data_IF_923096285511
#
_entry.id   IF_923096285511
#
_cell.length_a   1.000
_cell.length_b   1.000
_cell.length_c   1.000
_cell.angle_alpha   90.00
_cell.angle_beta   90.00
_cell.angle_gamma   90.00
#
_symmetry.space_group_name_H-M   'P 1'
#
loop_
_entity.id
_entity.type
_entity.pdbx_description
1 polymer ?
#
# COMPACT_ATOMS: atom_id res chain seq x y z
N UNK A 1 -1.69 1.49 -1.64
CA UNK A 1 -1.16 2.70 0.07
C UNK A 1 0.10 2.04 0.42
N UNK A 2 0.95 2.71 0.99
CA UNK A 2 2.48 2.58 1.61
C UNK A 2 2.53 3.57 2.55
N UNK A 3 3.64 2.98 3.38
CA UNK A 3 3.72 4.38 4.54
C UNK A 3 5.17 4.15 5.01
N UNK A 4 6.04 5.44 5.33
CA UNK A 4 7.17 5.17 5.71
C UNK A 4 7.09 5.26 6.92
N UNK A 5 8.04 4.97 8.06
CA UNK A 5 8.12 4.57 9.64
C UNK A 5 10.02 4.38 9.96
N UNK A 6 10.19 5.24 10.87
CA UNK A 6 11.08 4.80 11.53
C UNK A 6 11.03 4.70 13.35
N UNK A 7 12.17 4.08 13.43
CA UNK A 7 12.76 3.29 15.15
C UNK A 7 12.37 5.06 15.96
N UNK A 8 11.59 4.52 17.03
CA UNK A 8 11.41 5.79 17.92
C UNK A 8 12.60 5.90 19.08
N UNK A 9 13.42 5.14 19.21
CA UNK A 9 14.44 4.86 19.67
C UNK A 9 16.08 4.01 19.12
N UNK A 10 17.35 4.61 19.51
CA UNK A 10 18.04 4.08 18.79
C UNK A 10 18.45 2.58 18.92
N UNK A 11 17.66 1.95 19.99
CA UNK A 11 17.74 1.01 20.43
C UNK A 11 17.23 -0.50 19.85
N UNK A 12 16.27 0.13 18.94
CA UNK A 12 15.43 -0.67 18.04
C UNK A 12 14.05 -1.47 18.51
N UNK A 13 13.82 -0.97 19.98
CA UNK A 13 12.89 -1.51 20.91
C UNK A 13 11.92 -0.40 20.25
N UNK A 14 10.79 -1.17 19.67
CA UNK A 14 9.25 -1.69 19.51
C UNK A 14 8.22 -0.02 19.41
N UNK A 15 8.87 0.40 18.89
CA UNK A 15 7.97 1.78 18.67
C UNK A 15 8.19 2.45 17.26
N UNK A 16 7.78 1.68 16.27
CA UNK A 16 7.94 2.29 15.19
C UNK A 16 6.65 3.61 15.09
N UNK A 17 7.72 4.76 15.02
CA UNK A 17 6.92 6.17 14.36
C UNK A 17 6.76 6.40 13.21
N UNK A 18 5.42 6.12 12.70
CA UNK A 18 4.76 6.54 11.18
C UNK A 18 5.28 8.08 10.74
N UNK A 19 6.29 7.76 10.21
CA UNK A 19 6.59 9.53 9.69
C UNK A 19 5.61 9.96 8.77
N UNK A 20 5.06 9.23 7.40
CA UNK A 20 4.30 9.31 6.51
C UNK A 20 3.10 8.29 5.78
N UNK A 21 2.24 8.66 5.02
CA UNK A 21 1.63 7.85 4.53
C UNK A 21 0.74 8.14 3.16
N UNK A 22 0.93 7.43 2.10
CA UNK A 22 0.58 8.07 1.06
C UNK A 22 -0.40 6.81 0.60
N UNK A 23 -1.60 7.22 0.12
CA UNK A 23 -2.88 6.14 -0.94
C UNK A 23 -3.27 6.95 -2.19
N UNK A 24 -3.19 6.07 -3.34
CA UNK A 24 -3.77 6.50 -4.24
C UNK A 24 -4.93 5.51 -4.55
N UNK A 25 -6.06 6.23 -5.21
CA UNK A 25 -7.43 5.87 -5.44
C UNK A 25 -6.98 5.67 -7.11
N UNK A 26 -7.23 4.24 -7.50
CA UNK A 26 -7.19 3.48 -8.48
C UNK A 26 -7.99 3.76 -9.73
N UNK A 27 -9.28 3.75 -9.19
CA UNK A 27 -10.40 4.16 -10.08
C UNK A 27 -10.38 5.85 -10.49
N UNK A 28 -9.75 6.66 -9.62
CA UNK A 28 -9.82 8.08 -10.20
C UNK A 28 -8.31 8.89 -10.30
N UNK A 29 -7.34 8.27 -9.80
CA UNK A 29 -6.15 8.62 -9.80
C UNK A 29 -5.68 9.42 -8.75
N UNK A 30 -6.94 9.73 -7.82
CA UNK A 30 -6.57 10.85 -7.21
C UNK A 30 -5.10 10.13 -5.79
N UNK A 31 -4.54 11.22 -5.74
CA UNK A 31 -3.33 10.92 -4.64
C UNK A 31 -3.49 11.73 -3.69
N UNK A 32 -3.42 10.48 -2.42
CA UNK A 32 -3.32 11.74 -0.91
C UNK A 32 -2.27 11.45 -0.42
N UNK A 33 -1.70 12.36 -0.08
CA UNK A 33 -0.41 12.22 1.20
C UNK A 33 -0.05 13.16 2.25
N UNK A 34 0.40 12.39 3.42
CA UNK A 34 -0.40 12.76 4.88
C UNK A 34 1.20 12.64 5.46
N UNK A 35 2.05 13.75 6.13
CA UNK A 35 2.40 14.08 6.81
C UNK A 35 2.22 13.87 8.19
N UNK A 36 2.93 12.71 9.49
CA UNK A 36 1.99 12.61 10.55
C UNK A 36 2.05 13.40 11.29
N UNK A 37 3.36 14.12 11.43
CA UNK A 37 3.06 14.90 12.45
C UNK A 37 2.56 16.78 12.08
N UNK A 38 1.70 16.69 10.90
CA UNK A 38 1.28 18.08 10.61
C UNK A 38 -0.55 17.77 10.48
N UNK A 39 -1.02 16.64 11.23
CA UNK A 39 -2.51 16.54 11.31
C UNK A 39 -2.60 15.33 12.36
N UNK A 40 -3.07 15.59 13.51
CA UNK A 40 -4.00 14.11 14.20
C UNK A 40 -5.10 13.93 13.50
N UNK A 41 -4.84 12.53 13.17
CA UNK A 41 -5.66 11.39 12.22
C UNK A 41 -6.84 11.07 13.44
N UNK A 42 -7.89 11.83 13.96
CA UNK A 42 -9.11 11.19 14.68
C UNK A 42 -10.13 10.25 13.99
N UNK A 43 -10.04 10.22 12.93
CA UNK A 43 -10.91 9.40 11.38
C UNK A 43 -9.61 8.97 10.38
N UNK A 44 -9.68 7.63 9.99
CA UNK A 44 -9.42 7.56 8.57
C UNK A 44 -9.94 8.31 7.41
N UNK A 45 -9.42 8.38 6.66
CA UNK A 45 -9.93 9.12 5.31
C UNK A 45 -10.48 8.58 4.25
N UNK A 46 -11.02 7.33 4.90
CA UNK A 46 -11.81 6.32 3.46
C UNK A 46 -12.90 5.65 4.94
N UNK A 47 -13.61 5.03 4.56
CA UNK A 47 -14.06 3.81 5.24
C UNK A 47 -13.76 2.34 4.84
N UNK A 48 -13.48 2.01 6.25
CA UNK A 48 -12.58 0.71 6.19
C UNK A 48 -13.78 -0.68 5.36
N UNK A 49 -14.97 -0.10 5.80
CA UNK A 49 -16.13 -1.27 5.49
C UNK A 49 -16.39 -1.37 3.68
N UNK A 50 -15.88 -0.76 3.08
CA UNK A 50 -15.38 -0.22 1.91
C UNK A 50 -15.17 0.31 0.66
N UNK A 51 -13.58 0.01 1.42
CA UNK A 51 -12.43 -0.07 0.15
C UNK A 51 -11.99 -1.29 0.47
N UNK A 52 -11.40 -1.90 -0.82
CA UNK A 52 -10.27 -2.79 -0.90
C UNK A 52 -8.92 -2.14 -0.59
N UNK A 53 -8.31 -2.10 -0.02
CA UNK A 53 -6.63 -1.54 0.28
C UNK A 53 -5.67 -2.69 -0.78
N UNK A 54 -4.62 -2.12 -1.16
CA UNK A 54 -3.63 -3.30 -1.88
C UNK A 54 -2.56 -2.21 -1.46
N UNK A 55 -2.12 -2.83 -0.31
CA UNK A 55 -0.63 -2.71 -0.34
C UNK A 55 0.34 -3.96 -0.61
N UNK A 56 1.76 -3.34 -0.88
CA UNK A 56 2.64 -4.38 -0.66
C UNK A 56 3.40 -4.70 0.64
N UNK A 57 3.05 -6.09 0.95
CA UNK A 57 3.37 -7.00 2.36
C UNK A 57 2.44 -6.20 3.15
N UNK A 58 0.84 -6.04 3.61
CA UNK A 58 0.04 -5.83 4.20
C UNK A 58 0.90 -5.83 6.19
N UNK A 59 1.33 -6.92 6.40
CA UNK A 59 2.18 -6.79 7.80
C UNK A 59 3.11 -5.60 7.78
N UNK A 60 3.82 -5.02 7.24
CA UNK A 60 4.30 -3.78 7.26
C UNK A 60 3.25 -2.53 7.52
N UNK A 61 2.38 -2.61 6.77
CA UNK A 61 1.20 -1.40 7.08
C UNK A 61 0.29 -2.04 7.65
N UNK A 62 0.07 -2.82 8.45
CA UNK A 62 -0.62 -2.75 9.59
C UNK A 62 -0.71 -2.09 10.90
N UNK A 63 0.47 -2.33 10.91
CA UNK A 63 1.16 -0.90 11.92
C UNK A 63 0.98 0.60 11.91
N UNK A 64 0.82 0.92 10.58
CA UNK A 64 0.35 2.44 10.54
C UNK A 64 -1.25 2.38 10.59
N UNK A 65 -1.51 1.42 10.20
CA UNK A 65 -3.34 1.00 10.41
C UNK A 65 -3.69 1.50 11.75
N UNK A 66 -3.18 0.40 12.54
CA UNK A 66 -3.49 0.36 14.11
C UNK A 66 -3.30 1.73 14.69
N UNK A 67 -2.20 1.88 14.67
CA UNK A 67 -1.87 3.29 15.46
C UNK A 67 -2.01 4.78 14.94
N UNK A 68 -2.37 5.05 13.86
CA UNK A 68 -2.69 5.96 12.98
C UNK A 68 -3.96 6.06 12.69
N UNK A 69 -4.85 5.42 11.73
CA UNK A 69 -5.96 5.46 11.65
C UNK A 69 -6.71 4.49 12.46
N UNK A 70 -6.37 4.40 13.64
CA UNK A 70 -6.88 3.60 14.70
C UNK A 70 -8.37 2.33 14.05
N UNK A 71 -7.72 2.00 13.10
CA UNK A 71 -8.83 0.69 12.43
C UNK A 71 -7.57 -0.78 11.45
N UNK A 72 -8.79 -1.18 11.46
CA UNK A 72 -8.06 -2.52 10.22
C UNK A 72 -9.11 -2.35 9.18
N UNK A 73 -8.91 -2.62 8.02
CA UNK A 73 -9.39 -2.99 6.57
C UNK A 73 -10.48 -4.36 6.58
N UNK A 74 -11.23 -4.57 6.58
CA UNK A 74 -12.37 -5.70 5.92
C UNK A 74 -11.32 -6.47 4.91
N UNK A 75 -11.23 -5.52 3.75
CA UNK A 75 -10.85 -6.22 2.80
C UNK A 75 -9.16 -5.61 2.19
N UNK A 76 -8.43 -6.99 2.21
CA UNK A 76 -7.16 -6.34 1.74
C UNK A 76 -6.62 -6.96 0.77
N UNK A 77 -5.57 -7.09 -0.48
CA UNK A 77 -5.28 -7.82 -1.45
C UNK A 77 -4.10 -7.57 -1.26
N UNK A 78 -3.04 -8.18 -0.52
CA UNK A 78 -1.65 -8.06 -0.48
C UNK A 78 -1.01 -8.58 -1.36
N UNK A 79 -0.23 -7.55 -2.20
CA UNK A 79 0.32 -7.85 -3.37
C UNK A 79 1.48 -8.98 -3.28
N UNK A 80 2.12 -9.05 -2.16
CA UNK A 80 3.49 -9.70 -1.61
C UNK A 80 2.98 -11.46 -1.40
N UNK A 81 1.56 -11.24 -0.43
CA UNK A 81 1.19 -12.81 -0.59
C UNK A 81 0.69 -13.33 -1.76
N UNK A 82 0.15 -12.47 -2.83
CA UNK A 82 -0.32 -12.88 -3.84
C UNK A 82 0.84 -13.27 -4.97
N UNK A 83 1.52 -12.29 -4.86
CA UNK A 83 2.59 -12.82 -5.65
C UNK A 83 3.30 -14.51 -5.07
N UNK A 84 3.64 -14.54 -3.97
CA UNK A 84 4.13 -15.56 -3.32
C UNK A 84 3.29 -16.78 -4.14
N UNK A 85 2.03 -16.68 -3.81
CA UNK A 85 0.67 -17.42 -4.31
C UNK A 85 0.75 -18.22 -5.38
N UNK A 86 0.84 -16.95 -6.59
CA UNK A 86 0.97 -17.23 -7.52
C UNK A 86 2.38 -17.89 -8.29
N UNK A 87 3.74 -17.73 -7.71
CA UNK A 87 4.43 -18.48 -8.31
C UNK A 87 5.87 -19.36 -6.74
N UNK A 88 4.71 -19.77 -6.45
CA UNK A 88 5.06 -20.43 -5.27
C UNK A 88 6.45 -20.14 -4.57
N UNK A 89 6.96 -18.69 -4.58
CA UNK A 89 8.60 -18.23 -4.69
C UNK A 89 8.64 -18.59 -2.71
N UNK A 90 8.10 -19.02 -1.70
CA UNK A 90 8.30 -19.07 -0.29
C UNK A 90 9.37 -20.11 -0.29
N UNK A 91 9.44 -20.60 -0.93
CA UNK A 91 10.89 -22.23 -1.22
C UNK A 91 12.00 -21.33 -0.99
N UNK A 92 12.34 -20.70 -1.25
CA UNK A 92 13.53 -19.79 -2.04
C UNK A 92 14.14 -19.69 -0.93
N UNK A 93 14.49 -19.10 0.48
CA UNK A 93 14.85 -18.90 1.74
C UNK A 93 15.71 -17.26 1.23
N UNK A 94 15.81 -16.88 -0.07
CA UNK A 94 16.81 -15.82 -0.41
C UNK A 94 16.19 -14.32 -1.07
N UNK A 95 15.58 -13.39 0.21
CA UNK A 95 15.26 -12.26 -0.17
C UNK A 95 14.28 -11.51 -1.46
N UNK A 96 13.73 -12.39 -1.88
CA UNK A 96 13.11 -12.53 -3.58
C UNK A 96 12.13 -12.08 -3.58
N UNK A 97 11.52 -11.09 -2.67
CA UNK A 97 9.96 -11.09 -2.32
C UNK A 97 10.20 -9.27 -2.13
N UNK A 98 11.17 -8.78 -2.19
CA UNK A 98 11.15 -7.20 -1.81
C UNK A 98 9.81 -6.20 -3.44
N UNK A 99 9.62 -5.24 -2.96
CA UNK A 99 8.70 -4.30 -4.04
C UNK A 99 9.26 -4.77 -5.31
N UNK A 100 10.72 -4.23 -5.62
CA UNK A 100 11.38 -3.89 -6.84
C UNK A 100 11.75 -5.59 -7.55
N UNK A 101 12.45 -6.13 -6.65
CA UNK A 101 12.21 -7.72 -7.59
C UNK A 101 10.41 -8.01 -7.85
N UNK A 102 9.93 -7.75 -6.93
CA UNK A 102 8.57 -8.46 -8.04
C UNK A 102 8.37 -7.76 -9.26
N UNK A 103 8.26 -6.24 -8.72
CA UNK A 103 8.02 -5.72 -10.15
C UNK A 103 8.86 -6.20 -11.86
N UNK A 104 10.48 -6.38 -11.31
CA UNK A 104 11.02 -6.71 -12.19
C UNK A 104 10.94 -8.14 -12.86
N UNK A 105 10.18 -9.02 -11.79
CA UNK A 105 9.28 -10.42 -12.23
C UNK A 105 8.49 -10.29 -13.30
N UNK A 106 7.65 -8.88 -13.18
CA UNK A 106 6.35 -8.50 -13.91
C UNK A 106 6.79 -8.30 -14.79
N UNK A 107 8.09 -7.63 -15.55
CA UNK A 107 9.10 -7.19 -16.25
C UNK A 107 8.27 -5.26 -16.55
N UNK A 108 7.89 -5.29 -15.02
CA UNK A 108 7.80 -3.28 -15.44
C UNK A 108 9.29 -2.84 -15.28
N UNK A 109 9.07 -1.55 -16.27
CA UNK A 109 10.60 -0.85 -16.52
C UNK A 109 10.77 -0.38 -15.53
N UNK A 110 10.39 0.62 -14.98
CA UNK A 110 10.86 1.90 -13.97
C UNK A 110 10.75 1.81 -12.57
N UNK A 111 11.81 0.35 -12.35
CA UNK A 111 12.01 0.45 -10.97
C UNK A 111 13.02 1.05 -10.06
N UNK A 112 12.89 1.83 -9.09
CA UNK A 112 13.71 2.38 -7.91
C UNK A 112 14.67 1.56 -8.03
N UNK A 113 16.54 2.29 -8.33
CA UNK A 113 17.09 1.72 -8.09
C UNK A 113 17.56 0.99 -6.49
N UNK A 114 18.52 0.56 -6.14
CA UNK A 114 18.82 -0.23 -4.95
C UNK A 114 19.31 0.99 -4.08
N UNK A 115 20.57 2.07 -4.99
CA UNK A 115 21.08 2.62 -4.00
C UNK A 115 19.85 4.15 -3.61
N UNK A 116 19.10 4.43 -4.59
CA UNK A 116 17.46 5.27 -4.13
C UNK A 116 17.07 4.84 -2.96
N UNK A 117 16.79 3.39 -3.17
CA UNK A 117 15.83 3.50 -1.87
C UNK A 117 16.69 2.96 -0.20
N UNK A 118 17.98 2.99 -0.57
CA UNK A 118 18.77 2.72 0.44
C UNK A 118 19.31 4.26 1.06
N UNK A 119 19.29 4.80 -0.42
CA UNK A 119 19.37 6.61 0.91
C UNK A 119 17.78 7.28 0.97
N UNK A 120 17.34 6.50 1.11
CA UNK A 120 15.49 6.72 1.16
C UNK A 120 15.30 6.83 2.36
N UNK A 121 15.18 5.02 2.72
CA UNK A 121 15.80 4.17 3.72
C UNK A 121 16.07 4.77 5.37
N UNK A 122 16.97 5.33 4.96
CA UNK A 122 18.49 6.03 5.53
C UNK A 122 18.06 7.75 6.01
N UNK A 123 17.76 7.86 5.22
CA UNK A 123 17.16 9.57 5.10
C UNK A 123 16.00 9.30 6.27
N UNK A 124 15.08 8.35 5.97
CA UNK A 124 14.03 8.14 6.82
C UNK A 124 14.15 7.58 8.46
N UNK A 125 15.38 6.67 8.45
CA UNK A 125 15.55 6.29 9.84
C UNK A 125 16.74 6.99 10.75
N UNK A 126 17.39 7.89 9.70
CA UNK A 126 18.39 8.50 10.53
C UNK A 126 17.95 9.93 11.22
N UNK A 127 16.85 10.39 10.89
CA UNK A 127 16.66 11.88 11.10
C UNK A 127 15.45 12.03 11.84
N UNK A 128 15.73 12.45 13.32
CA UNK A 128 14.84 12.87 14.18
C UNK A 128 13.41 13.89 13.83
N UNK A 129 14.48 14.72 12.82
CA UNK A 129 13.12 15.84 12.48
C UNK A 129 14.03 16.24 10.86
N UNK A 130 12.81 16.77 9.94
CA UNK A 130 12.66 16.39 8.26
C UNK A 130 12.91 18.20 8.25
N UNK A 131 13.39 18.33 6.99
CA UNK A 131 13.66 19.86 6.66
C UNK A 131 12.29 19.69 5.55
N UNK A 132 11.62 20.66 5.03
CA UNK A 132 10.97 21.14 4.46
C UNK A 132 10.66 20.37 2.67
N UNK A 133 12.07 19.99 2.40
CA UNK A 133 12.78 19.14 1.21
C UNK A 133 12.69 17.88 1.50
N UNK A 134 12.84 17.41 2.22
CA UNK A 134 13.10 16.07 2.81
C UNK A 134 12.06 15.34 2.80
N UNK A 135 11.19 16.18 3.87
CA UNK A 135 9.44 15.20 3.78
C UNK A 135 9.02 15.22 1.93
N UNK A 136 9.34 16.36 1.36
CA UNK A 136 8.92 16.49 0.02
C UNK A 136 9.06 14.97 -0.97
N UNK A 137 10.50 15.09 -1.08
CA UNK A 137 11.67 13.70 -1.06
C UNK A 137 11.30 12.53 -0.56
N UNK A 138 11.09 12.11 1.03
CA UNK A 138 9.90 11.21 1.60
C UNK A 138 8.42 10.79 1.06
N UNK A 139 7.69 11.65 0.68
CA UNK A 139 6.48 11.78 0.34
C UNK A 139 6.27 11.16 -1.12
N UNK A 140 7.17 11.86 -1.73
CA UNK A 140 7.53 11.18 -3.17
C UNK A 140 7.77 9.75 -3.29
N UNK A 141 8.77 9.54 -2.91
CA UNK A 141 9.28 8.26 -2.69
C UNK A 141 8.25 7.04 -2.26
N UNK A 142 7.32 7.59 -1.21
CA UNK A 142 6.46 6.70 -0.53
C UNK A 142 5.24 6.26 -1.69
N UNK A 143 4.88 7.58 -2.31
CA UNK A 143 4.30 7.51 -4.11
C UNK A 143 4.62 7.10 -4.88
N UNK A 144 5.85 6.74 -5.27
CA UNK A 144 6.59 5.58 -5.98
C UNK A 144 6.57 4.06 -5.99
N UNK A 145 6.31 4.04 -4.42
CA UNK A 145 5.88 2.75 -4.07
C UNK A 145 4.34 2.26 -4.39
N UNK A 146 3.62 3.42 -3.94
CA UNK A 146 2.47 3.13 -4.21
C UNK A 146 1.99 2.88 -5.83
N UNK A 147 2.67 3.56 -6.73
CA UNK A 147 2.11 3.36 -7.86
C UNK A 147 2.26 2.21 -8.25
N UNK A 148 4.16 1.73 -8.04
CA UNK A 148 4.67 0.32 -8.44
C UNK A 148 3.61 -0.58 -7.86
N UNK A 149 3.48 -1.15 -6.26
CA UNK A 149 2.10 -1.17 -5.63
C UNK A 149 1.14 -1.23 -7.06
N UNK A 150 0.45 -0.72 -7.73
CA UNK A 150 -0.60 -0.41 -8.39
C UNK A 150 -0.07 -1.09 -9.66
N UNK A 151 0.99 -1.01 -10.22
CA UNK A 151 0.91 -1.78 -11.57
C UNK A 151 1.41 -2.90 -11.23
N UNK A 152 2.19 -3.55 -10.07
CA UNK A 152 2.04 -4.97 -9.26
C UNK A 152 0.40 -5.52 -9.77
N UNK A 153 0.03 -4.99 -8.67
CA UNK A 153 -1.32 -5.69 -8.85
C UNK A 153 -2.31 -5.16 -10.21
N UNK A 154 -2.33 -5.13 -10.94
CA UNK A 154 -2.64 -4.62 -12.62
C UNK A 154 -2.62 -6.20 -12.49
N UNK A 155 -0.92 -6.60 -13.26
CA UNK A 155 -0.45 -7.56 -13.66
C UNK A 155 -1.02 -9.07 -12.96
N UNK A 156 -1.31 -8.99 -11.47
CA UNK A 156 -1.42 -9.66 -10.61
C UNK A 156 -2.69 -10.60 -11.48
N UNK A 157 -3.73 -9.44 -11.35
CA UNK A 157 -5.31 -9.48 -11.86
C UNK A 157 -4.85 -10.06 -13.13
N UNK A 158 -4.26 -9.39 -14.24
CA UNK A 158 -4.61 -10.39 -15.35
C UNK A 158 -3.87 -11.47 -15.65
N UNK A 159 -2.75 -11.79 -14.71
CA UNK A 159 -2.70 -13.37 -14.64
C UNK A 159 -4.19 -14.59 -13.95
N UNK A 160 -4.32 -13.49 -13.19
CA UNK A 160 -5.50 -14.61 -12.32
C UNK A 160 -6.70 -14.70 -13.91
N UNK A 161 -6.90 -13.92 -14.27
CA UNK A 161 -7.91 -13.69 -15.28
C UNK A 161 -7.55 -14.43 -16.42
N UNK A 162 -5.95 -14.80 -16.83
CA UNK A 162 -5.36 -15.45 -17.79
C UNK A 162 -5.62 -17.28 -17.23
N UNK A 163 -5.20 -17.57 -16.50
CA UNK A 163 -5.10 -18.73 -15.60
C UNK A 163 -6.62 -19.14 -15.06
N UNK A 164 -7.74 -18.78 -14.92
CA UNK A 164 -9.39 -18.54 -14.86
C UNK A 164 -9.86 -18.66 -15.95
N UNK A 165 -9.39 -18.21 -17.31
CA UNK A 165 -10.60 -17.91 -18.10
C UNK A 165 -11.21 -16.58 -18.30
N UNK A 166 -11.27 -16.49 -17.02
CA UNK A 166 -12.54 -15.18 -16.92
C UNK A 166 -11.96 -13.80 -17.75
N UNK A 167 -13.00 -12.82 -17.45
CA UNK A 167 -13.00 -11.86 -18.04
C UNK A 167 -12.00 -11.23 -18.23
N UNK A 168 -12.05 -9.21 -18.81
CA UNK A 168 -11.37 -8.81 -18.75
C UNK A 168 -11.30 -7.89 -17.67
N UNK A 169 -10.19 -7.00 -17.49
CA UNK A 169 -9.66 -5.85 -16.36
C UNK A 169 -11.36 -5.16 -15.74
N UNK A 170 -11.63 -4.81 -17.38
CA UNK A 170 -12.84 -3.79 -17.07
C UNK A 170 -14.20 -4.65 -16.72
N UNK A 171 -14.49 -6.38 -16.87
CA UNK A 171 -15.40 -6.58 -15.73
C UNK A 171 -15.07 -6.30 -14.39
N UNK A 172 -13.70 -6.78 -14.04
CA UNK A 172 -13.09 -6.73 -12.63
C UNK A 172 -13.42 -5.17 -12.21
N UNK A 173 -13.04 -4.13 -13.08
CA UNK A 173 -13.24 -3.09 -12.30
C UNK A 173 -15.03 -2.93 -12.26
N UNK A 174 -15.60 -3.51 -12.84
CA UNK A 174 -17.25 -3.41 -12.50
C UNK A 174 -17.41 -4.35 -11.87
N UNK A 175 -17.11 -5.53 -11.30
CA UNK A 175 -17.39 -6.38 -10.02
C UNK A 175 -16.57 -5.96 -9.26
N UNK A 176 -15.69 -5.18 -8.80
CA UNK A 176 -15.09 -4.87 -7.76
C UNK A 176 -15.72 -3.33 -7.26
N UNK A 177 -16.24 -2.92 -8.76
CA UNK A 177 -17.44 -1.50 -8.16
C UNK A 177 -18.80 -1.96 -7.83
N UNK A 178 -19.02 -2.95 -8.61
CA UNK A 178 -20.12 -3.68 -7.62
C UNK A 178 -20.30 -4.34 -6.28
N UNK A 179 -19.30 -5.17 -6.35
CA UNK A 179 -18.61 -5.69 -4.55
C UNK A 179 -18.82 -4.14 -3.87
N UNK A 180 -17.91 -2.84 -3.92
CA UNK A 180 -17.78 -2.14 -3.29
C UNK A 180 -18.98 -1.79 -3.38
N UNK A 181 -20.22 -1.74 -3.92
CA UNK A 181 -21.43 -0.86 -4.21
C UNK A 181 -22.36 -2.06 -3.42
N UNK A 182 -22.43 -3.09 -3.46
CA UNK A 182 -23.03 -3.90 -2.72
C UNK A 182 -22.94 -3.88 -1.28
N UNK A 183 -21.66 -4.01 -0.89
CA UNK A 183 -21.10 -3.23 0.50
C UNK A 183 -21.90 -2.08 1.02
N UNK A 184 -22.27 -1.21 0.31
CA UNK A 184 -23.14 -0.20 0.02
C UNK A 184 -24.40 -0.16 -0.06
N UNK A 185 -25.15 -1.17 0.71
CA UNK A 185 -27.11 -1.30 1.21
C UNK A 185 -26.98 -0.01 1.74
N UNK A 186 -27.45 0.97 1.11
CA UNK A 186 -28.42 2.02 1.51
C UNK A 186 -28.83 1.68 2.92
N UNK A 187 -28.42 2.57 4.06
CA UNK A 187 -29.05 2.74 5.47
C UNK A 187 -30.51 3.25 5.03
N UNK A 188 -31.40 2.07 5.46
CA UNK A 188 -33.06 2.71 5.11
C UNK A 188 -32.75 3.10 6.34
N UNK A 189 -33.28 4.60 6.47
CA UNK A 189 -33.46 5.55 7.63
C UNK A 189 -34.65 5.21 7.83
N UNK A 190 -35.54 4.25 8.42
CA UNK A 190 -36.87 4.38 8.43
C UNK A 190 -37.53 5.50 9.67
N UNK A 191 -37.52 6.32 8.77
CA UNK A 191 -38.59 7.47 9.39
C UNK A 191 -39.81 6.55 9.89
N UNK A 192 -39.92 6.19 11.49
CA UNK A 192 -41.20 6.48 12.19
C UNK A 192 -41.06 7.61 12.87
#
# INVERSE_FOLDING_TARGET
>A
MDSEFCFADHTKTIQNRVVCFVYKDIFTNDVFKYWTHDKKFNEPPFDWNRVLLVPFNAVAEGHSWLHLLQGMPRNIYDTYVENARLYKTFRSGKGALDLRTTAQHYGIPEVMTKEHKDEMRDMVIENASYTAEQREKILNYCLEDVELTQKIFIKQVEDIEKKNNLKTIEDYKTEISQIMFRGASPIVTGKQ
#
